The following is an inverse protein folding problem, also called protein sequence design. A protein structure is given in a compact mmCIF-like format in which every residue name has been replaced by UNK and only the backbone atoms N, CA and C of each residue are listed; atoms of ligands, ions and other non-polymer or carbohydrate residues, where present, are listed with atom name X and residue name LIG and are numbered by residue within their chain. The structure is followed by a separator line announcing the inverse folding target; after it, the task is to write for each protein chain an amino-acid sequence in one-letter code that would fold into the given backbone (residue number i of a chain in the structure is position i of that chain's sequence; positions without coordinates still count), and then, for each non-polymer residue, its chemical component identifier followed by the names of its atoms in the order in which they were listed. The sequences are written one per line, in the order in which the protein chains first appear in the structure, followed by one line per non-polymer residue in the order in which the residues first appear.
data_IF_906881698828
#
_entry.id   IF_906881698828
#
_cell.length_a   1.000
_cell.length_b   1.000
_cell.length_c   1.000
_cell.angle_alpha   90.00
_cell.angle_beta   90.00
_cell.angle_gamma   90.00
#
_symmetry.space_group_name_H-M   'P 1'
#
loop_
_entity.id
_entity.type
_entity.pdbx_description
1 polymer ?
#
# COMPACT_ATOMS: atom_id res chain seq x y z
N UNK A 1 2.08 4.08 25.80
CA UNK A 1 2.43 4.30 24.44
C UNK A 1 3.29 3.36 24.09
N UNK A 2 2.90 1.88 23.69
CA UNK A 2 3.70 1.01 23.58
C UNK A 2 4.38 1.21 22.25
N UNK A 3 5.71 0.95 21.79
CA UNK A 3 5.90 1.54 20.46
C UNK A 3 5.01 0.34 18.82
N UNK A 4 5.44 1.60 18.28
CA UNK A 4 4.46 0.99 16.91
C UNK A 4 5.46 -0.12 16.50
N UNK A 5 5.92 -0.80 17.13
CA UNK A 5 7.22 -1.86 16.30
C UNK A 5 6.91 -3.46 16.36
N UNK A 6 6.54 -3.35 17.68
CA UNK A 6 6.69 -5.15 17.99
C UNK A 6 5.48 -5.89 17.60
N UNK A 7 4.56 -5.18 16.54
CA UNK A 7 3.09 -6.21 16.29
C UNK A 7 4.20 -5.99 14.59
N UNK A 8 4.57 -5.16 13.84
CA UNK A 8 5.29 -5.60 12.85
C UNK A 8 6.44 -6.54 12.57
N UNK A 9 6.82 -7.15 13.68
CA UNK A 9 8.34 -7.98 13.52
C UNK A 9 8.04 -9.29 14.12
N UNK A 10 7.06 -9.43 14.52
CA UNK A 10 6.30 -11.26 15.17
C UNK A 10 6.17 -12.00 13.25
N UNK A 11 7.56 -12.16 12.88
CA UNK A 11 8.12 -13.24 12.63
C UNK A 11 8.89 -14.36 13.40
N UNK A 12 8.24 -15.62 13.32
CA UNK A 12 9.10 -16.53 13.77
C UNK A 12 10.28 -16.67 13.48
N UNK A 13 11.64 -16.87 14.34
CA UNK A 13 12.58 -17.56 13.29
C UNK A 13 12.24 -18.96 13.17
N UNK A 14 13.18 -19.73 12.13
CA UNK A 14 13.08 -21.32 12.20
C UNK A 14 14.14 -21.72 12.70
N UNK A 15 13.64 -22.05 14.15
CA UNK A 15 14.04 -22.97 15.07
C UNK A 15 14.56 -24.24 14.26
N UNK A 16 15.88 -24.53 13.53
CA UNK A 16 16.20 -25.69 13.02
C UNK A 16 16.98 -26.34 13.90
N UNK A 17 15.93 -27.40 14.41
CA UNK A 17 16.84 -28.90 15.27
C UNK A 17 17.90 -29.81 14.27
N UNK A 18 18.78 -29.28 14.81
CA UNK A 18 19.74 -30.55 14.34
C UNK A 18 21.31 -30.62 15.71
N UNK A 19 21.64 -31.38 16.33
CA UNK A 19 22.75 -32.14 16.85
C UNK A 19 23.38 -31.42 17.45
N UNK A 20 23.41 -31.25 18.87
CA UNK A 20 24.52 -30.93 20.16
C UNK A 20 25.80 -30.32 19.44
N UNK A 21 25.92 -28.61 20.40
CA UNK A 21 27.21 -28.13 21.15
C UNK A 21 26.70 -27.20 21.73
N UNK A 22 27.48 -27.25 23.31
CA UNK A 22 27.29 -26.86 24.71
C UNK A 22 27.51 -25.42 24.02
N UNK A 23 26.58 -24.25 24.58
CA UNK A 23 26.74 -22.88 25.09
C UNK A 23 26.83 -23.09 26.39
N UNK A 24 28.14 -22.72 27.18
CA UNK A 24 28.28 -21.61 28.53
C UNK A 24 27.99 -20.34 28.31
N UNK A 25 27.54 -19.92 29.09
CA UNK A 25 27.31 -18.34 29.38
C UNK A 25 25.76 -17.50 29.22
N UNK A 26 25.15 -18.04 30.63
CA UNK A 26 24.11 -17.17 31.21
C UNK A 26 24.85 -15.69 32.18
N UNK A 27 24.18 -14.55 32.45
CA UNK A 27 22.54 -14.18 32.68
C UNK A 27 22.03 -13.24 32.13
N UNK A 28 20.80 -13.27 31.33
CA UNK A 28 19.96 -12.32 31.62
C UNK A 28 19.69 -12.25 32.60
N UNK A 29 20.20 -10.56 33.24
CA UNK A 29 19.53 -10.28 34.79
C UNK A 29 17.49 -10.28 34.36
N UNK A 30 16.85 -11.17 35.12
CA UNK A 30 15.54 -10.76 35.78
C UNK A 30 15.79 -10.67 37.36
N UNK A 31 15.34 -9.59 37.56
CA UNK A 31 14.65 -9.79 39.60
C UNK A 31 13.53 -8.84 39.60
N UNK A 32 12.24 -8.55 40.11
CA UNK A 32 12.53 -9.75 40.99
C UNK A 32 10.74 -9.34 41.51
N UNK A 33 9.39 -10.32 41.47
CA UNK A 33 9.05 -10.59 42.55
C UNK A 33 7.09 -9.81 42.51
N UNK A 34 6.22 -9.80 43.01
CA UNK A 34 5.67 -10.71 44.02
C UNK A 34 4.04 -10.63 43.47
N UNK A 35 2.98 -11.54 43.45
CA UNK A 35 3.26 -12.94 43.62
C UNK A 35 1.39 -13.19 43.66
N UNK A 36 0.93 -14.28 43.02
CA UNK A 36 -0.50 -14.64 42.93
C UNK A 36 -0.64 -15.38 44.68
N UNK A 37 -1.76 -15.41 44.74
CA UNK A 37 -2.80 -16.61 46.09
C UNK A 37 -4.15 -16.35 45.65
N UNK A 38 -4.73 -17.51 45.80
CA UNK A 38 -5.90 -18.04 45.48
C UNK A 38 -6.75 -17.45 46.83
N UNK A 39 -8.21 -17.02 46.28
CA UNK A 39 -9.28 -17.63 46.99
C UNK A 39 -10.73 -17.99 45.94
N UNK A 40 -11.27 -19.08 46.31
CA UNK A 40 -12.45 -19.08 45.41
C UNK A 40 -13.56 -19.07 46.49
N UNK A 41 -14.90 -19.25 45.77
CA UNK A 41 -16.20 -19.70 45.58
C UNK A 41 -16.90 -18.93 47.42
N UNK A 42 -17.99 -18.75 47.73
CA UNK A 42 -19.11 -19.31 46.80
C UNK A 42 -20.54 -18.26 46.53
N UNK A 43 -22.07 -18.85 46.02
CA UNK A 43 -22.94 -18.43 45.87
C UNK A 43 -23.80 -17.51 46.66
N UNK A 44 -24.79 -16.89 46.31
CA UNK A 44 -26.35 -17.43 45.96
C UNK A 44 -26.86 -16.16 45.88
N UNK A 45 -28.30 -16.69 45.05
CA UNK A 45 -30.08 -15.99 45.18
C UNK A 45 -29.96 -14.79 45.24
N UNK A 46 -31.66 -14.20 44.52
CA UNK A 46 -32.56 -14.73 43.91
C UNK A 46 -32.99 -13.77 43.23
N UNK A 47 -33.79 -13.90 41.83
CA UNK A 47 -35.38 -13.95 41.60
C UNK A 47 -36.09 -12.14 41.44
N UNK A 48 -36.48 -12.12 40.27
CA UNK A 48 -37.71 -11.95 40.25
C UNK A 48 -38.12 -10.85 38.84
N UNK A 49 -39.19 -11.82 38.10
CA UNK A 49 -40.09 -11.02 37.28
C UNK A 49 -39.72 -10.25 36.29
N UNK A 50 -40.19 -10.57 34.85
CA UNK A 50 -40.67 -9.34 33.91
C UNK A 50 -42.14 -9.67 34.27
N UNK A 51 -43.06 -8.84 33.30
CA UNK A 51 -42.80 -8.55 31.77
C UNK A 51 -43.60 -6.52 31.71
N UNK A 52 -43.63 -6.95 30.26
CA UNK A 52 -44.84 -5.80 29.67
C UNK A 52 -44.43 -4.26 29.36
N UNK A 53 -44.23 -4.22 27.77
CA UNK A 53 -45.06 -3.47 26.82
C UNK A 53 -45.40 -2.18 26.97
N UNK A 54 -44.95 -1.01 26.10
CA UNK A 54 -45.25 -0.04 25.74
C UNK A 54 -45.25 0.09 24.24
N UNK A 55 -45.92 -0.05 23.26
CA UNK A 55 -45.54 0.93 21.77
C UNK A 55 -45.57 2.49 21.53
N UNK A 56 -44.53 2.97 21.37
CA UNK A 56 -44.73 4.34 20.37
C UNK A 56 -44.12 4.38 19.87
N UNK A 57 -44.66 4.14 18.50
CA UNK A 57 -44.29 4.64 17.06
C UNK A 57 -43.81 5.99 16.98
N UNK A 58 -42.57 6.44 16.39
CA UNK A 58 -42.46 8.04 16.02
C UNK A 58 -42.23 7.91 14.12
N UNK A 59 -42.89 8.44 13.51
CA UNK A 59 -43.26 8.83 12.44
C UNK A 59 -41.55 9.38 11.84
N UNK A 60 -41.15 9.80 11.69
CA UNK A 60 -40.57 10.98 10.63
C UNK A 60 -40.03 10.72 9.54
N UNK A 61 -40.90 11.16 8.64
CA UNK A 61 -40.70 11.66 6.98
C UNK A 61 -39.82 11.28 6.23
N UNK A 62 -39.70 10.80 5.47
CA UNK A 62 -38.29 10.86 4.10
C UNK A 62 -38.54 11.70 3.42
N UNK A 63 -37.85 12.96 3.23
CA UNK A 63 -37.71 13.91 2.48
C UNK A 63 -36.89 13.53 1.27
N UNK A 64 -37.36 13.09 0.13
CA UNK A 64 -36.94 12.75 -1.06
C UNK A 64 -36.33 14.39 -1.46
N UNK A 65 -35.16 15.40 -1.61
CA UNK A 65 -33.96 15.79 -2.86
C UNK A 65 -33.72 14.94 -3.34
N UNK A 66 -34.46 15.49 -4.74
CA UNK A 66 -34.00 15.04 -6.15
C UNK A 66 -32.35 15.26 -6.29
N UNK A 67 -32.09 14.40 -7.00
CA UNK A 67 -30.68 14.53 -8.11
C UNK A 67 -30.87 15.43 -8.78
N UNK A 68 -30.03 16.46 -9.21
CA UNK A 68 -29.16 17.05 -10.07
C UNK A 68 -27.88 16.69 -10.44
N UNK A 69 -27.75 16.42 -11.94
CA UNK A 69 -26.23 16.15 -12.90
C UNK A 69 -25.72 17.66 -13.43
N UNK A 70 -24.42 17.80 -13.19
CA UNK A 70 -23.99 18.45 -14.00
C UNK A 70 -24.11 18.90 -14.78
N UNK A 71 -23.89 20.19 -15.85
CA UNK A 71 -23.98 20.45 -17.23
C UNK A 71 -23.39 19.72 -18.09
N UNK A 72 -24.07 19.35 -18.75
CA UNK A 72 -23.06 18.89 -20.45
C UNK A 72 -22.79 20.29 -20.94
N UNK A 73 -21.62 20.62 -21.20
CA UNK A 73 -20.96 21.67 -22.52
C UNK A 73 -21.29 20.91 -23.67
N UNK A 74 -21.92 21.73 -24.12
CA UNK A 74 -21.97 21.24 -25.99
C UNK A 74 -21.16 22.08 -26.73
N UNK A 75 -20.78 20.91 -27.77
CA UNK A 75 -19.85 21.78 -29.13
C UNK A 75 -20.34 22.76 -29.30
N UNK A 76 -19.30 23.75 -30.45
CA UNK A 76 -18.39 23.30 -31.44
C UNK A 76 -17.25 24.80 -31.52
N UNK A 77 -16.73 24.91 -32.84
CA UNK A 77 -15.99 23.94 -33.87
C UNK A 77 -14.52 24.80 -34.12
N UNK A 78 -13.80 24.30 -35.08
CA UNK A 78 -12.58 25.02 -35.59
C UNK A 78 -11.01 24.30 -34.77
N UNK A 79 -10.37 23.75 -35.34
CA UNK A 79 -9.34 23.98 -35.74
C UNK A 79 -8.60 23.27 -36.64
N UNK A 80 -8.96 23.75 -38.18
CA UNK A 80 -7.95 23.08 -39.40
C UNK A 80 -7.00 23.02 -39.12
N UNK A 81 -6.35 21.50 -39.04
CA UNK A 81 -4.70 21.87 -39.27
C UNK A 81 -4.79 21.01 -40.57
N UNK A 82 -3.75 21.92 -41.39
CA UNK A 82 -3.36 21.53 -42.76
C UNK A 82 -2.54 20.84 -42.38
N UNK A 83 -1.98 19.25 -43.71
CA UNK A 83 -1.25 18.75 -43.50
C UNK A 83 -0.22 19.57 -44.84
N UNK A 84 0.86 20.38 -44.86
CA UNK A 84 1.39 20.84 -45.32
C UNK A 84 2.19 19.30 -46.28
N UNK A 85 1.81 19.00 -47.70
CA UNK A 85 2.24 18.17 -48.79
C UNK A 85 3.42 19.06 -49.26
N UNK A 86 4.63 17.98 -49.20
CA UNK A 86 5.89 18.28 -49.42
C UNK A 86 5.86 18.03 -50.82
N UNK A 87 5.35 18.74 -52.02
CA UNK A 87 5.73 18.51 -53.57
C UNK A 87 7.28 18.19 -53.65
N UNK A 88 7.28 16.73 -53.89
CA UNK A 88 8.75 16.64 -55.19
C UNK A 88 8.18 16.19 -56.04
N UNK A 89 8.71 16.85 -56.76
CA UNK A 89 8.76 16.50 -58.75
C UNK A 89 9.72 15.85 -58.72
N UNK A 90 9.03 14.54 -59.58
CA UNK A 90 10.25 13.62 -59.78
C UNK A 90 9.57 12.90 -60.88
N UNK A 91 10.32 13.30 -62.37
CA UNK A 91 10.27 12.87 -63.63
C UNK A 91 9.84 11.70 -64.35
N UNK A 92 9.28 11.74 -65.43
CA UNK A 92 8.40 9.73 -65.99
C UNK A 92 9.78 8.68 -66.71
N UNK A 93 9.76 8.09 -66.28
CA UNK A 93 10.47 6.86 -67.49
C UNK A 93 9.66 5.93 -66.73
N UNK A 94 9.53 4.93 -68.54
CA UNK A 94 8.33 3.83 -67.94
C UNK A 94 8.80 2.53 -67.89
N UNK A 95 8.46 1.75 -67.59
CA UNK A 95 8.27 0.06 -67.82
C UNK A 95 7.39 -0.75 -66.92
N UNK A 96 6.34 -1.48 -67.16
CA UNK A 96 5.79 -2.39 -66.44
C UNK A 96 5.99 -3.86 -65.90
N UNK A 97 5.97 -4.72 -64.80
CA UNK A 97 5.29 -5.59 -65.12
C UNK A 97 4.39 -6.30 -64.03
N UNK A 98 3.30 -7.13 -64.21
CA UNK A 98 2.95 -8.07 -63.11
C UNK A 98 1.82 -7.68 -62.21
N UNK A 99 0.63 -8.04 -61.91
CA UNK A 99 -0.57 -7.68 -61.12
C UNK A 99 -0.47 -9.06 -59.97
N UNK A 100 0.39 -8.51 -58.82
CA UNK A 100 -0.32 -9.62 -57.60
C UNK A 100 -1.02 -8.86 -56.77
N UNK A 101 -2.70 -10.05 -56.44
CA UNK A 101 -3.78 -9.50 -55.84
C UNK A 101 -3.15 -8.66 -54.33
N UNK A 102 -3.70 -7.50 -54.72
CA UNK A 102 -2.95 -6.91 -53.29
C UNK A 102 -4.59 -6.56 -52.02
N UNK A 103 -4.72 -7.82 -52.06
CA UNK A 103 -6.26 -8.00 -51.26
C UNK A 103 -6.09 -9.45 -50.20
N UNK A 104 -4.64 -9.68 -49.77
CA UNK A 104 -4.37 -10.62 -48.91
C UNK A 104 -3.62 -9.85 -47.41
N UNK A 105 -2.95 -9.27 -48.24
CA UNK A 105 -2.01 -7.90 -47.44
C UNK A 105 -2.36 -7.41 -46.17
N UNK A 106 -3.38 -7.10 -46.38
CA UNK A 106 -4.39 -5.94 -45.48
C UNK A 106 -4.78 -6.75 -44.10
N UNK A 107 -5.33 -7.98 -44.78
CA UNK A 107 -5.40 -9.12 -44.01
C UNK A 107 -4.89 -9.49 -42.57
N UNK A 108 -3.52 -9.61 -43.24
CA UNK A 108 -1.80 -9.77 -42.26
C UNK A 108 -1.39 -8.98 -41.36
N UNK A 109 -1.77 -7.63 -41.90
CA UNK A 109 -1.31 -6.57 -40.99
C UNK A 109 -2.04 -6.38 -39.68
N UNK A 110 -4.04 -6.30 -40.22
CA UNK A 110 -4.62 -6.59 -39.48
C UNK A 110 -4.02 -7.72 -37.96
N UNK A 111 -3.91 -8.55 -38.91
CA UNK A 111 -4.07 -9.70 -37.36
C UNK A 111 -2.54 -9.67 -36.87
N UNK A 112 -1.53 -9.20 -37.26
CA UNK A 112 -0.69 -8.60 -36.08
C UNK A 112 -0.49 -7.31 -35.24
N UNK A 113 -1.48 -7.33 -35.24
CA UNK A 113 -1.81 -6.10 -33.66
C UNK A 113 -1.68 -7.20 -32.48
N UNK A 114 -0.57 -7.68 -31.79
CA UNK A 114 -0.03 -8.36 -31.21
C UNK A 114 -0.72 -8.27 -29.76
N UNK A 115 -1.61 -9.22 -29.30
CA UNK A 115 -1.92 -9.40 -28.09
C UNK A 115 -0.13 -9.41 -27.12
N UNK A 116 -0.43 -8.09 -26.85
CA UNK A 116 0.78 -8.25 -25.49
C UNK A 116 -0.40 -8.55 -24.33
N UNK A 117 -0.48 -10.04 -24.25
CA UNK A 117 -1.02 -10.62 -22.58
C UNK A 117 0.31 -10.51 -21.91
N UNK A 118 0.24 -8.96 -21.11
CA UNK A 118 1.05 -8.14 -20.07
C UNK A 118 0.87 -9.91 -19.28
N UNK A 119 1.99 -10.37 -19.24
CA UNK A 119 2.04 -12.00 -18.18
C UNK A 119 1.80 -11.21 -16.69
N UNK A 120 0.52 -11.40 -16.51
CA UNK A 120 0.99 -10.84 -14.71
C UNK A 120 1.46 -11.61 -13.97
N UNK A 121 2.30 -11.13 -13.62
CA UNK A 121 3.44 -11.87 -12.90
C UNK A 121 2.45 -12.72 -11.79
N UNK A 122 3.43 -14.51 -11.37
CA UNK A 122 2.56 -14.84 -10.72
C UNK A 122 3.19 -14.90 -9.08
N UNK A 123 2.07 -14.71 -7.80
CA UNK A 123 2.72 -14.79 -6.33
C UNK A 123 3.73 -15.68 -6.06
N UNK A 124 3.41 -17.03 -6.81
CA UNK A 124 4.47 -18.28 -6.64
C UNK A 124 5.87 -17.78 -6.55
N UNK A 125 6.09 -16.83 -7.70
CA UNK A 125 7.72 -16.00 -8.36
C UNK A 125 8.21 -15.07 -7.61
N UNK A 126 7.09 -14.25 -7.31
CA UNK A 126 7.36 -12.98 -6.67
C UNK A 126 7.20 -13.02 -5.01
N UNK A 127 6.84 -13.99 -4.61
CA UNK A 127 6.32 -13.50 -2.91
C UNK A 127 6.51 -15.14 -1.73
N UNK A 128 6.80 -15.16 -0.57
CA UNK A 128 7.02 -16.28 0.20
C UNK A 128 5.86 -16.04 1.21
N UNK A 129 5.10 -16.81 1.62
CA UNK A 129 4.28 -16.71 3.10
C UNK A 129 4.77 -16.74 4.15
N UNK A 130 5.46 -15.60 4.55
CA UNK A 130 6.32 -15.52 6.22
C UNK A 130 5.78 -16.36 7.49
N UNK A 131 4.26 -16.15 7.21
CA UNK A 131 3.42 -16.52 8.83
C UNK A 131 2.12 -16.66 8.48
N UNK A 132 1.30 -17.22 9.29
CA UNK A 132 0.11 -17.17 8.84
C UNK A 132 -1.00 -19.05 8.89
N UNK A 133 -0.52 -19.85 9.15
CA UNK A 133 -0.29 -21.21 9.05
C UNK A 133 -2.14 -21.41 8.82
N UNK A 134 -1.65 -21.26 7.33
CA UNK A 134 -2.84 -21.48 6.20
C UNK A 134 -3.98 -19.75 6.43
N UNK A 135 -3.16 -19.15 6.70
CA UNK A 135 -4.29 -17.66 6.42
C UNK A 135 -3.73 -17.01 5.66
N UNK A 136 -2.40 -17.18 5.07
CA UNK A 136 -2.18 -16.41 3.41
C UNK A 136 -2.24 -17.86 2.57
N UNK A 137 -2.92 -17.03 1.73
CA UNK A 137 -3.25 -18.41 0.47
C UNK A 137 -2.73 -17.68 -0.96
N UNK A 138 -2.07 -18.22 -1.87
CA UNK A 138 -1.97 -17.68 -2.93
C UNK A 138 -2.99 -18.58 -4.11
N UNK A 139 -3.99 -18.14 -4.58
CA UNK A 139 -5.08 -18.74 -4.98
C UNK A 139 -4.83 -18.01 -6.88
N UNK A 140 -5.66 -18.71 -7.55
CA UNK A 140 -6.07 -18.57 -9.00
C UNK A 140 -4.88 -18.58 -9.52
N UNK A 141 -4.29 -19.66 -9.45
CA UNK A 141 -3.01 -20.50 -10.46
C UNK A 141 -2.10 -19.10 -10.26
N UNK A 142 -1.68 -18.25 -9.08
CA UNK A 142 -0.84 -17.58 -8.40
C UNK A 142 -1.39 -16.38 -9.10
N UNK A 143 -2.28 -15.59 -9.45
CA UNK A 143 -2.79 -13.77 -9.60
C UNK A 143 -3.53 -13.72 -8.76
N UNK A 144 -3.84 -14.30 -7.67
CA UNK A 144 -4.97 -13.86 -6.11
C UNK A 144 -3.83 -14.01 -4.67
N UNK A 145 -3.77 -12.85 -3.87
CA UNK A 145 -3.11 -13.61 -2.71
C UNK A 145 -3.81 -13.02 -1.66
N UNK A 146 -4.29 -13.45 -0.51
CA UNK A 146 -5.35 -13.38 0.42
C UNK A 146 -4.73 -13.40 1.72
N UNK A 147 -4.92 -12.21 2.60
CA UNK A 147 -4.43 -12.44 3.83
C UNK A 147 -5.92 -12.25 4.96
N UNK A 148 -5.21 -13.66 5.46
CA UNK A 148 -6.99 -13.07 6.82
C UNK A 148 -6.44 -13.14 8.05
N UNK A 149 -7.53 -12.69 9.26
CA UNK A 149 -6.86 -12.42 10.70
C UNK A 149 -8.03 -13.16 11.54
N UNK A 150 -7.80 -13.79 11.91
CA UNK A 150 -8.74 -14.33 13.34
C UNK A 150 -8.13 -13.73 14.62
N UNK A 151 -8.84 -14.29 15.93
CA UNK A 151 -8.51 -14.36 16.77
C UNK A 151 -7.27 -15.03 17.21
N UNK A 152 -6.60 -16.15 16.54
CA UNK A 152 -5.64 -17.02 16.89
C UNK A 152 -4.46 -16.28 15.96
N UNK A 153 -4.53 -15.99 14.76
CA UNK A 153 -3.43 -14.95 14.32
C UNK A 153 -3.96 -14.60 13.01
N UNK A 154 -2.85 -13.59 12.55
CA UNK A 154 -3.17 -12.59 11.48
C UNK A 154 -2.10 -13.69 10.28
N UNK A 155 -1.98 -12.85 9.41
CA UNK A 155 -0.80 -13.37 8.11
C UNK A 155 0.11 -12.40 7.52
N UNK A 156 0.80 -13.09 6.67
CA UNK A 156 2.01 -11.92 6.15
C UNK A 156 2.82 -12.80 4.68
N UNK A 157 3.15 -12.26 3.85
CA UNK A 157 3.92 -12.04 3.00
C UNK A 157 4.87 -11.52 3.19
N UNK A 158 6.38 -11.81 2.35
CA UNK A 158 7.41 -10.47 1.74
C UNK A 158 7.68 -11.16 -0.08
N UNK A 159 8.61 -10.42 -0.58
CA UNK A 159 8.80 -10.56 -1.53
C UNK A 159 10.44 -11.42 -1.56
N UNK A 160 10.91 -12.03 -2.63
CA UNK A 160 11.83 -13.15 -2.37
C UNK A 160 12.95 -12.35 -3.04
N UNK A 161 12.53 -10.93 -3.94
CA UNK A 161 13.41 -9.78 -4.03
C UNK A 161 14.06 -9.08 -2.61
N UNK A 162 15.38 -8.59 -2.75
CA UNK A 162 15.27 -7.01 -2.67
C UNK A 162 15.19 -5.84 -3.46
N UNK A 163 15.06 -5.05 -3.64
CA UNK A 163 14.81 -4.11 -4.36
C UNK A 163 15.66 -2.47 -3.85
N UNK A 164 16.24 -1.72 -4.88
CA UNK A 164 17.02 -0.39 -4.66
C UNK A 164 16.50 0.46 -5.41
N UNK A 165 15.52 0.55 -5.27
CA UNK A 165 14.58 2.00 -6.04
C UNK A 165 13.84 1.04 -6.91
N UNK A 166 12.40 1.51 -7.47
CA UNK A 166 12.01 1.38 -8.34
C UNK A 166 10.77 1.72 -8.28
N UNK A 167 9.75 1.60 -9.33
CA UNK A 167 8.14 1.51 -9.05
C UNK A 167 7.31 0.40 -9.03
N UNK A 168 7.18 0.41 -7.83
CA UNK A 168 6.51 -0.95 -7.13
C UNK A 168 4.86 -0.50 -7.14
N UNK A 169 4.11 -1.68 -8.08
CA UNK A 169 2.12 -1.10 -7.70
C UNK A 169 1.94 -2.73 -7.23
N UNK A 170 0.92 -2.54 -6.37
CA UNK A 170 0.20 -3.46 -5.66
C UNK A 170 -1.24 -3.07 -6.15
N UNK A 171 -2.49 -3.96 -6.76
CA UNK A 171 -3.98 -3.92 -6.49
C UNK A 171 -3.92 -4.94 -4.66
N UNK A 172 -5.02 -3.59 -4.60
CA UNK A 172 -5.42 -4.10 -2.91
C UNK A 172 -6.81 -4.27 -2.73
N UNK A 173 -7.65 -4.69 -2.41
CA UNK A 173 -8.92 -4.69 -1.85
C UNK A 173 -9.23 -4.90 -0.17
N UNK A 174 -9.65 -3.92 0.62
CA UNK A 174 -9.58 -3.69 1.82
C UNK A 174 -10.92 -4.45 2.58
N UNK A 175 -10.42 -5.30 3.67
CA UNK A 175 -11.44 -5.92 4.52
C UNK A 175 -12.83 -5.00 4.47
N UNK A 176 -14.14 -6.08 3.87
CA UNK A 176 -15.69 -5.19 3.91
C UNK A 176 -15.80 -5.43 5.39
N UNK A 177 -17.25 -4.48 5.76
CA UNK A 177 -17.91 -4.53 7.00
C UNK A 177 -17.85 -3.95 8.01
N UNK A 178 -17.17 -4.52 9.45
CA UNK A 178 -16.56 -3.87 10.35
C UNK A 178 -15.13 -4.57 10.44
N UNK A 179 -14.29 -3.47 10.15
CA UNK A 179 -12.66 -4.41 10.04
C UNK A 179 -12.61 -3.32 11.74
N UNK A 180 -12.83 -2.68 12.39
CA UNK A 180 -12.50 -2.09 13.55
C UNK A 180 -11.09 -2.53 14.11
N UNK A 181 -9.92 -1.78 14.41
CA UNK A 181 -9.13 -2.40 15.43
C UNK A 181 -7.98 -3.27 14.60
N UNK A 182 -8.33 -3.26 12.66
CA UNK A 182 -7.47 -4.25 12.03
C UNK A 182 -6.52 -3.02 11.24
N UNK A 183 -5.32 -3.59 10.67
CA UNK A 183 -4.26 -2.85 9.84
C UNK A 183 -3.86 -3.78 8.82
N UNK A 184 -4.34 -2.98 7.69
CA UNK A 184 -3.85 -3.97 6.36
C UNK A 184 -2.92 -3.44 6.01
N UNK A 185 -1.42 -3.85 6.16
CA UNK A 185 0.04 -3.11 6.02
C UNK A 185 0.65 -3.79 4.34
N UNK A 186 1.04 -2.98 4.15
CA UNK A 186 1.80 -3.04 2.84
C UNK A 186 3.07 -1.70 2.82
N UNK A 187 4.14 -2.37 2.67
CA UNK A 187 5.51 -1.30 2.59
C UNK A 187 6.83 -1.94 2.17
N UNK A 188 7.76 -1.09 2.35
CA UNK A 188 9.20 -1.89 1.76
C UNK A 188 9.62 -1.67 3.50
N UNK A 189 10.67 -2.50 3.94
CA UNK A 189 11.41 -2.48 5.08
C UNK A 189 12.92 -3.11 4.76
N UNK A 190 13.81 -2.56 5.27
CA UNK A 190 15.57 -3.35 5.14
C UNK A 190 15.41 -3.74 6.85
N UNK A 191 16.47 -4.50 6.72
CA UNK A 191 16.75 -5.19 7.88
C UNK A 191 17.31 -4.05 8.62
N UNK A 192 17.64 -4.87 10.13
CA UNK A 192 18.11 -4.09 10.96
C UNK A 192 17.55 -2.94 11.85
N UNK A 193 18.67 -2.45 13.33
CA UNK A 193 17.99 -2.11 14.26
C UNK A 193 18.04 -0.28 13.26
N UNK A 194 18.81 -0.48 12.44
CA UNK A 194 19.04 1.52 11.70
C UNK A 194 18.32 1.20 9.84
N UNK A 195 17.08 0.29 9.89
CA UNK A 195 16.02 0.33 8.92
C UNK A 195 15.95 1.19 8.18
N UNK A 196 15.71 1.15 6.94
CA UNK A 196 14.47 2.09 5.87
C UNK A 196 13.48 1.36 5.61
N UNK A 197 12.28 2.32 5.97
CA UNK A 197 10.96 1.61 5.61
C UNK A 197 10.02 2.77 5.22
N UNK A 198 8.93 2.38 3.96
CA UNK A 198 8.37 3.19 3.56
C UNK A 198 6.74 2.32 3.65
N UNK A 199 6.11 2.88 3.89
CA UNK A 199 4.40 2.49 4.48
C UNK A 199 3.23 3.02 3.72
N UNK A 200 2.68 1.83 3.49
CA UNK A 200 0.99 2.34 3.55
C UNK A 200 0.87 1.25 4.56
N UNK A 201 -0.37 2.09 5.45
CA UNK A 201 -1.41 1.38 6.16
C UNK A 201 -2.71 2.07 5.91
N UNK A 202 -3.44 0.53 5.98
CA UNK A 202 -4.98 0.95 6.10
C UNK A 202 -5.80 0.23 7.65
N UNK A 203 -5.97 1.41 8.57
CA UNK A 203 -6.65 1.26 9.36
C UNK A 203 -8.38 0.94 9.51
N UNK A 204 -8.46 -0.02 9.37
CA UNK A 204 -10.13 -0.72 9.57
C UNK A 204 -10.66 0.16 10.40
N UNK A 205 -11.84 0.33 10.43
CA UNK A 205 -13.46 0.93 11.17
C UNK A 205 -14.73 0.14 11.27
N UNK A 206 -15.52 0.91 12.09
CA UNK A 206 -16.65 0.21 12.20
C UNK A 206 -17.60 0.27 10.84
N UNK A 207 -18.62 -0.82 10.66
CA UNK A 207 -19.30 -0.25 9.46
C UNK A 207 -19.60 0.63 9.13
N UNK A 208 -19.51 1.34 7.49
CA UNK A 208 -20.28 2.53 7.34
C UNK A 208 -19.31 3.66 7.14
N UNK A 209 -18.24 4.06 7.89
CA UNK A 209 -17.01 4.44 8.43
C UNK A 209 -16.11 4.53 7.93
N UNK A 210 -15.44 5.44 7.56
CA UNK A 210 -14.60 5.53 6.02
C UNK A 210 -12.78 4.68 7.01
N UNK A 211 -12.51 3.63 6.31
CA UNK A 211 -10.86 3.46 6.12
C UNK A 211 -10.40 4.91 6.43
N UNK A 212 -8.76 4.61 6.56
CA UNK A 212 -7.81 5.80 7.05
C UNK A 212 -6.84 5.19 6.53
N UNK A 213 -6.42 5.96 5.49
CA UNK A 213 -5.16 5.46 4.96
C UNK A 213 -3.64 6.18 5.14
N UNK A 214 -3.12 5.93 5.99
CA UNK A 214 -1.79 5.62 6.75
C UNK A 214 -0.42 5.87 5.98
N UNK A 215 0.20 6.62 6.15
CA UNK A 215 1.87 6.49 5.12
C UNK A 215 2.69 6.83 6.10
N UNK A 216 4.31 6.58 6.50
CA UNK A 216 5.30 6.98 6.76
C UNK A 216 6.71 6.24 6.49
N UNK A 217 7.60 7.13 6.58
CA UNK A 217 9.18 6.89 6.00
C UNK A 217 9.82 6.87 7.41
N UNK A 218 10.49 5.59 7.16
CA UNK A 218 11.94 5.33 8.52
C UNK A 218 13.10 5.65 7.00
N UNK A 219 13.73 6.74 7.77
CA UNK A 219 15.19 6.12 7.35
C UNK A 219 16.08 6.34 8.51
N UNK A 220 17.22 5.13 8.17
CA UNK A 220 18.13 5.36 9.40
C UNK A 220 17.54 4.76 10.83
N UNK A 221 16.49 4.00 10.91
CA UNK A 221 15.82 3.78 11.74
C UNK A 221 14.95 4.90 12.42
N UNK A 222 14.73 5.89 11.74
CA UNK A 222 14.34 7.13 12.33
C UNK A 222 12.77 7.45 11.60
N UNK A 223 11.90 7.01 12.35
CA UNK A 223 10.62 7.40 11.80
C UNK A 223 9.96 8.64 12.10
N UNK A 224 8.44 8.71 12.82
CA UNK A 224 7.73 9.64 12.76
C UNK A 224 7.23 10.81 11.85
N UNK A 225 6.95 10.47 10.59
CA UNK A 225 6.58 10.89 9.81
C UNK A 225 5.40 10.50 9.15
N UNK A 226 4.06 10.47 10.00
CA UNK A 226 2.89 10.23 9.38
C UNK A 226 2.01 10.88 8.86
N UNK A 227 1.57 10.86 8.17
CA UNK A 227 0.46 11.33 7.28
C UNK A 227 -0.76 10.52 7.01
N UNK A 228 -2.13 10.66 7.03
CA UNK A 228 -3.36 10.12 6.87
C UNK A 228 -4.18 10.48 6.14
N UNK A 229 -4.53 9.80 5.50
CA UNK A 229 -5.89 10.31 4.37
C UNK A 229 -7.26 9.62 4.79
N UNK A 230 -8.39 9.79 4.29
CA UNK A 230 -9.37 9.24 3.67
C UNK A 230 -9.73 9.25 2.51
N UNK A 231 -9.87 7.90 1.67
CA UNK A 231 -9.87 7.97 0.05
C UNK A 231 -11.21 7.78 -0.16
N UNK A 232 -11.12 8.81 -1.58
CA UNK A 232 -12.38 9.14 -2.27
C UNK A 232 -13.30 8.00 -3.14
N UNK A 233 -13.22 6.84 -2.45
CA UNK A 233 -13.70 5.45 -3.13
C UNK A 233 -14.04 4.75 -1.81
N UNK A 234 -14.47 3.98 -1.43
CA UNK A 234 -14.87 2.70 -1.03
C UNK A 234 -14.16 1.45 -1.10
N UNK A 235 -12.41 1.41 -0.37
CA UNK A 235 -11.39 0.40 -1.13
C UNK A 235 -11.55 -0.65 -0.73
N UNK A 236 -12.66 -1.32 -0.16
CA UNK A 236 -13.42 -2.26 0.47
C UNK A 236 -14.13 -3.07 -0.98
N UNK A 237 -14.88 -2.32 -1.79
CA UNK A 237 -15.74 -2.80 -2.81
C UNK A 237 -15.08 -3.30 -4.53
N UNK A 238 -13.76 -2.06 -4.22
CA UNK A 238 -13.04 -2.90 -5.30
C UNK A 238 -11.43 -2.77 -5.47
N UNK A 239 -10.45 -3.96 -6.40
CA UNK A 239 -9.40 -3.33 -6.33
C UNK A 239 -8.68 -1.82 -6.29
N UNK A 240 -7.84 -1.29 -6.07
CA UNK A 240 -7.49 0.19 -6.36
C UNK A 240 -5.99 -0.40 -6.34
N UNK A 241 -5.12 0.24 -7.08
CA UNK A 241 -3.63 0.31 -7.37
C UNK A 241 -2.92 1.08 -6.01
N UNK A 242 -2.14 0.44 -5.17
CA UNK A 242 -1.40 1.40 -4.53
C UNK A 242 0.16 1.63 -4.97
N UNK A 243 0.78 2.21 -5.15
CA UNK A 243 1.98 2.71 -5.82
C UNK A 243 3.20 3.30 -5.00
N UNK A 244 4.38 2.99 -5.02
CA UNK A 244 5.36 3.55 -4.22
C UNK A 244 6.38 3.66 -5.52
N UNK A 245 6.63 5.08 -5.93
CA UNK A 245 7.41 5.49 -6.82
C UNK A 245 8.92 6.01 -5.85
N UNK A 246 9.76 5.04 -5.78
CA UNK A 246 10.87 5.49 -4.78
C UNK A 246 12.57 5.20 -6.03
N UNK A 247 13.15 6.49 -5.86
CA UNK A 247 14.60 7.00 -6.54
C UNK A 247 15.29 7.73 -6.30
N UNK A 248 16.49 8.00 -6.14
CA UNK A 248 17.07 8.61 -5.53
C UNK A 248 16.99 9.81 -4.88
N UNK A 249 15.95 10.45 -5.71
CA UNK A 249 15.11 11.64 -5.41
C UNK A 249 13.91 11.96 -4.72
N UNK A 250 13.32 10.82 -4.99
CA UNK A 250 12.34 11.30 -4.35
C UNK A 250 11.62 9.59 -3.95
N UNK A 251 10.52 9.89 -2.62
CA UNK A 251 9.73 8.18 -2.24
C UNK A 251 8.33 9.08 -2.77
N UNK A 252 7.59 8.56 -3.68
CA UNK A 252 6.00 9.21 -4.04
C UNK A 252 4.96 8.19 -4.23
N UNK A 253 4.23 8.70 -3.10
CA UNK A 253 3.32 7.39 -2.72
C UNK A 253 1.57 8.03 -3.79
N UNK A 254 1.42 6.48 -4.39
CA UNK A 254 0.19 7.30 -5.53
C UNK A 254 -0.66 5.87 -5.28
N UNK A 255 -2.21 6.84 -5.17
CA UNK A 255 -3.67 6.07 -5.20
C UNK A 255 -3.95 6.13 -6.32
N UNK A 256 -3.79 5.00 -7.23
CA UNK A 256 -4.84 4.77 -8.79
C UNK A 256 -3.62 5.97 -9.75
N UNK A 257 -2.64 5.97 -9.44
CA UNK A 257 -1.70 6.70 -10.12
C UNK A 257 -2.00 8.63 -10.06
N UNK A 258 -2.90 8.54 -8.88
CA UNK A 258 -2.80 9.91 -8.14
C UNK A 258 -2.18 9.85 -7.04
N UNK A 259 -0.62 10.90 -7.15
CA UNK A 259 -0.34 11.42 -6.24
C UNK A 259 -0.43 11.93 -4.94
N UNK A 260 -0.63 11.21 -3.69
CA UNK A 260 -0.92 11.47 -2.36
C UNK A 260 -0.13 12.11 -1.21
N UNK A 261 1.72 12.09 -1.67
CA UNK A 261 2.88 12.04 -0.88
C UNK A 261 3.81 12.06 -1.89
N UNK A 262 5.04 13.13 -1.46
CA UNK A 262 6.11 12.96 -2.15
C UNK A 262 7.06 13.47 -0.84
N UNK A 263 8.12 12.52 -1.03
CA UNK A 263 8.76 12.89 0.26
C UNK A 263 10.32 12.76 -0.39
N UNK A 264 11.10 14.15 -0.48
CA UNK A 264 11.85 14.58 -1.63
C UNK A 264 13.12 14.33 -0.56
N UNK A 265 14.54 13.79 -1.29
CA UNK A 265 15.41 13.68 -0.77
C UNK A 265 16.19 15.05 -0.31
N UNK A 266 16.75 15.07 1.29
CA UNK A 266 17.28 16.11 1.37
C UNK A 266 18.55 16.56 2.37
N UNK A 267 19.16 15.26 1.73
CA UNK A 267 20.75 14.95 2.44
C UNK A 267 21.25 15.39 2.50
N UNK A 268 21.67 16.45 1.40
CA UNK A 268 22.24 17.61 1.65
C UNK A 268 21.81 18.72 2.57
N UNK A 269 21.11 18.70 3.34
CA UNK A 269 20.67 19.49 4.28
C UNK A 269 20.50 18.72 5.43
N UNK A 270 20.71 17.40 5.56
CA UNK A 270 21.17 16.87 7.00
C UNK A 270 19.98 15.96 7.05
N UNK A 271 19.13 15.67 6.27
CA UNK A 271 17.68 14.54 6.80
C UNK A 271 18.23 13.38 6.03
N UNK A 272 18.14 12.79 6.73
CA UNK A 272 18.17 11.43 5.88
C UNK A 272 17.11 10.90 5.20
N UNK A 273 17.48 9.87 4.47
CA UNK A 273 16.69 9.40 3.09
C UNK A 273 16.87 7.90 2.48
N UNK A 274 15.74 6.88 2.55
CA UNK A 274 16.24 5.93 2.07
C UNK A 274 16.41 5.57 0.99
N UNK A 275 18.26 5.51 0.95
CA UNK A 275 18.60 5.36 0.01
C UNK A 275 20.05 4.41 -0.67
N UNK A 276 20.38 3.63 0.56
CA UNK A 276 21.18 3.01 0.65
C UNK A 276 20.97 1.59 1.10
N UNK A 277 19.63 1.47 1.68
CA UNK A 277 19.71 0.05 1.97
C UNK A 277 18.63 -0.92 0.99
N UNK A 278 18.78 -1.83 0.48
CA UNK A 278 17.54 -2.64 -0.13
C UNK A 278 16.80 -3.40 0.53
N UNK A 279 15.66 -2.55 0.36
CA UNK A 279 14.31 -3.22 0.93
C UNK A 279 13.23 -4.43 0.48
N UNK A 280 12.74 -5.36 1.54
CA UNK A 280 11.74 -6.15 0.29
C UNK A 280 10.30 -5.58 0.95
N UNK A 281 9.57 -5.63 0.23
CA UNK A 281 8.01 -5.81 0.05
C UNK A 281 7.78 -6.84 0.75
N UNK A 282 6.96 -6.02 2.04
CA UNK A 282 5.96 -7.05 2.81
C UNK A 282 4.13 -6.24 2.63
N UNK A 283 3.72 -7.28 3.43
CA UNK A 283 2.05 -6.86 3.34
C UNK A 283 1.61 -8.26 4.69
N UNK A 284 1.29 -7.53 5.47
CA UNK A 284 0.31 -8.11 6.85
C UNK A 284 -1.03 -7.61 7.34
N UNK A 285 -1.45 -9.08 7.60
CA UNK A 285 -2.68 -8.72 7.98
C UNK A 285 -2.84 -8.96 9.79
N UNK A 286 -2.90 -8.07 10.56
CA UNK A 286 -3.03 -8.22 12.09
C UNK A 286 -3.65 -6.95 12.60
N UNK A 287 -4.05 -7.79 14.35
CA UNK A 287 -4.44 -6.55 15.08
C UNK A 287 -4.00 -5.59 15.65
N UNK A 288 -4.57 -4.02 15.99
CA UNK A 288 -3.87 -3.13 16.32
C UNK A 288 -4.79 -2.40 17.00
N UNK A 289 -5.20 -2.90 17.99
CA UNK A 289 -6.56 -3.00 18.92
C UNK A 289 -5.64 -1.19 19.67
N UNK A 290 -4.87 -1.14 20.24
CA UNK A 290 -4.28 -0.17 20.82
C UNK A 290 -4.24 1.27 20.01
N UNK A 291 -4.51 1.53 18.71
CA UNK A 291 -4.36 2.47 18.01
C UNK A 291 -5.44 2.49 16.63
N UNK A 292 -5.26 1.70 16.08
CA UNK A 292 -5.95 1.74 14.74
C UNK A 292 -7.12 2.28 14.50
N UNK A 293 -7.94 2.14 15.20
CA UNK A 293 -9.22 2.65 14.76
C UNK A 293 -10.10 3.77 15.81
N UNK A 294 -9.83 5.04 15.47
CA UNK A 294 -10.02 6.18 16.95
C UNK A 294 -9.06 6.26 17.37
N UNK A 295 -7.94 6.29 17.32
CA UNK A 295 -6.71 6.20 18.58
C UNK A 295 -7.07 5.24 19.52
N UNK A 296 -7.19 4.11 19.04
CA UNK A 296 -7.27 2.81 20.19
C UNK A 296 -9.13 2.39 20.75
N UNK A 297 -9.85 3.77 20.72
CA UNK A 297 -10.88 3.48 21.54
C UNK A 297 -12.08 2.67 20.69
N UNK A 298 -12.02 2.28 19.63
CA UNK A 298 -12.83 1.43 18.98
C UNK A 298 -11.79 -0.29 19.09
N UNK A 299 -12.26 -1.08 19.54
CA UNK A 299 -11.24 -2.34 19.32
C UNK A 299 -12.00 -3.10 18.50
N UNK A 300 -11.26 -4.48 18.49
CA UNK A 300 -11.24 -5.83 17.39
C UNK A 300 -12.91 -6.49 17.64
N UNK A 301 -13.89 -6.61 17.35
CA UNK A 301 -14.85 -6.95 17.37
C UNK A 301 -14.83 -8.61 16.43
N UNK A 302 -14.02 -9.57 17.24
CA UNK A 302 -13.50 -10.93 16.88
C UNK A 302 -14.98 -12.15 16.25
N UNK A 303 -16.29 -11.50 16.55
CA UNK A 303 -17.43 -12.10 16.21
C UNK A 303 -17.51 -12.02 14.40
N UNK A 304 -17.14 -10.86 14.33
CA UNK A 304 -16.56 -10.41 12.34
C UNK A 304 -15.32 -11.28 11.93
N UNK A 305 -14.81 -12.07 12.90
CA UNK A 305 -13.22 -13.17 11.76
C UNK A 305 -14.27 -13.89 11.17
N UNK A 306 -13.49 -14.69 10.24
CA UNK A 306 -12.46 -13.77 9.35
C UNK A 306 -12.49 -12.48 8.59
N UNK A 307 -10.89 -11.45 9.53
CA UNK A 307 -10.93 -10.66 8.03
C UNK A 307 -10.40 -10.44 7.33
N UNK A 308 -10.51 -10.52 6.00
CA UNK A 308 -9.63 -10.62 4.48
C UNK A 308 -9.45 -9.81 3.89
N UNK A 309 -8.26 -9.54 3.40
CA UNK A 309 -7.85 -8.59 2.70
C UNK A 309 -7.60 -9.23 1.16
N UNK A 310 -7.80 -8.95 -0.17
CA UNK A 310 -6.50 -9.33 -1.11
C UNK A 310 -5.67 -8.65 -2.03
N UNK A 311 -5.40 -8.58 -2.56
CA UNK A 311 -3.83 -8.64 -3.52
C UNK A 311 -4.03 -9.17 -4.92
N UNK A 312 -3.82 -8.60 -5.69
CA UNK A 312 -3.50 -9.25 -7.31
C UNK A 312 -2.43 -7.69 -7.80
N UNK A 313 -2.75 -8.38 -9.46
CA UNK A 313 -1.63 -7.99 -10.02
C UNK A 313 -0.39 -7.08 -9.55
N UNK A 314 0.62 -7.63 -8.96
CA UNK A 314 1.70 -6.99 -8.48
C UNK A 314 2.31 -7.06 -10.26
N UNK A 315 2.98 -5.69 -9.86
CA UNK A 315 4.01 -5.29 -11.02
C UNK A 315 5.24 -4.07 -10.36
N UNK A 316 6.02 -4.72 -10.82
CA UNK A 316 7.67 -3.95 -10.08
C UNK A 316 8.52 -3.40 -11.24
N UNK A 317 8.73 -2.41 -11.30
CA UNK A 317 9.85 -1.65 -12.25
C UNK A 317 11.19 -1.39 -11.57
N UNK A 318 11.62 -1.96 -11.20
CA UNK A 318 12.59 -1.74 -10.06
C UNK A 318 14.22 -2.07 -10.10
N UNK A 319 15.06 -1.60 -9.53
CA UNK A 319 15.94 -2.51 -9.76
C UNK A 319 16.09 -3.42 -8.22
N UNK A 320 16.28 -4.79 -9.05
CA UNK A 320 16.47 -6.50 -7.75
C UNK A 320 17.86 -6.20 -7.69
N UNK A 321 18.14 -6.04 -6.14
CA UNK A 321 19.84 -6.83 -5.84
C UNK A 321 19.81 -8.22 -5.70
N UNK A 322 20.81 -8.16 -6.13
CA UNK A 322 21.12 -10.05 -6.02
C UNK A 322 22.59 -9.55 -5.65
N UNK A 323 22.80 -10.48 -4.84
CA UNK A 323 24.24 -11.02 -4.26
C UNK A 323 25.33 -11.03 -5.02
N UNK A 324 24.69 -10.68 -6.98
CA UNK A 324 26.43 -10.66 -7.94
C UNK A 324 25.73 -9.30 -8.13
N UNK A 325 25.10 -8.25 -8.18
CA UNK A 325 24.55 -7.06 -8.43
C UNK A 325 24.36 -5.73 -7.53
N UNK A 326 25.29 -5.29 -6.90
CA UNK A 326 24.40 -3.69 -5.69
C UNK A 326 24.65 -2.85 -6.65
N UNK A 327 25.35 -2.63 -7.75
CA UNK A 327 25.58 -1.18 -8.19
C UNK A 327 24.10 -0.92 -9.45
N UNK A 328 22.56 -0.25 -8.74
CA UNK A 328 21.54 -0.17 -9.38
C UNK A 328 21.75 1.08 -10.03
N UNK A 329 22.94 1.79 -9.66
CA UNK A 329 23.12 3.13 -10.50
C UNK A 329 24.31 3.02 -11.18
N UNK A 330 24.80 2.21 -11.93
CA UNK A 330 25.63 1.59 -13.25
C UNK A 330 24.73 0.92 -14.49
N UNK A 331 23.66 0.33 -14.13
CA UNK A 331 23.25 -0.25 -15.00
C UNK A 331 22.46 0.78 -15.93
N UNK A 332 23.05 0.53 -17.70
CA UNK A 332 22.31 1.57 -18.28
C UNK A 332 20.82 1.29 -18.89
N UNK A 333 20.21 0.26 -18.23
CA UNK A 333 18.79 -0.29 -18.34
C UNK A 333 18.09 0.53 -17.28
N UNK A 334 18.47 -0.04 -16.11
CA UNK A 334 18.47 1.25 -15.18
C UNK A 334 17.98 2.93 -14.91
N UNK A 335 19.48 3.29 -15.69
CA UNK A 335 19.24 4.31 -15.63
C UNK A 335 18.09 5.09 -16.64
N UNK A 336 17.93 4.11 -17.91
CA UNK A 336 16.65 4.61 -18.95
C UNK A 336 15.43 3.84 -18.33
N UNK A 337 14.82 3.53 -17.31
CA UNK A 337 13.81 3.41 -16.98
C UNK A 337 13.36 4.64 -16.69
N UNK A 338 12.21 5.05 -17.02
CA UNK A 338 11.22 6.52 -16.89
C UNK A 338 11.13 6.58 -15.30
N UNK A 339 11.27 5.68 -14.52
CA UNK A 339 11.21 6.08 -12.92
C UNK A 339 12.52 6.55 -12.30
N UNK A 340 13.36 6.07 -12.84
CA UNK A 340 14.84 6.57 -12.28
C UNK A 340 14.77 8.04 -12.18
N UNK A 341 14.82 9.10 -12.55
CA UNK A 341 14.77 10.48 -12.50
C UNK A 341 13.35 10.69 -12.65
N UNK A 342 12.17 9.94 -12.31
CA UNK A 342 10.87 10.72 -12.17
C UNK A 342 10.26 11.77 -10.69
N UNK A 343 9.69 12.44 -11.41
CA UNK A 343 9.73 13.72 -10.43
C UNK A 343 7.89 13.88 -10.94
N UNK A 344 7.29 14.73 -9.96
CA UNK A 344 5.94 14.84 -10.05
C UNK A 344 5.98 16.23 -10.85
N UNK A 345 5.68 16.19 -11.87
CA UNK A 345 5.32 17.27 -12.99
C UNK A 345 4.25 18.48 -12.13
N UNK A 346 4.07 19.76 -12.86
CA UNK A 346 3.15 20.79 -12.38
C UNK A 346 1.86 20.23 -12.33
N UNK A 347 1.28 19.22 -12.88
CA UNK A 347 0.02 18.95 -13.14
C UNK A 347 -0.28 18.08 -11.74
N UNK A 348 0.77 16.82 -11.97
CA UNK A 348 1.01 15.78 -10.44
C UNK A 348 0.96 16.80 -9.17
N UNK A 349 1.63 17.75 -9.00
CA UNK A 349 1.63 18.64 -7.67
C UNK A 349 0.55 19.08 -7.36
N UNK A 350 -0.02 19.66 -8.47
CA UNK A 350 -1.27 20.16 -8.51
C UNK A 350 -2.05 19.49 -7.56
N UNK A 351 -2.40 17.87 -8.30
CA UNK A 351 -3.22 16.97 -7.63
C UNK A 351 -2.86 16.76 -6.51
N UNK A 352 -1.38 16.44 -6.18
CA UNK A 352 -1.36 15.89 -5.01
C UNK A 352 -2.12 17.16 -4.08
N UNK A 353 -1.92 18.03 -4.32
CA UNK A 353 -2.02 19.57 -3.01
C UNK A 353 -3.19 19.53 -2.96
N UNK A 354 -4.34 19.39 -4.10
CA UNK A 354 -6.11 19.21 -4.25
C UNK A 354 -6.27 17.87 -3.11
N UNK A 355 -5.54 16.47 -3.20
CA UNK A 355 -5.50 15.87 -2.25
C UNK A 355 -5.25 15.73 -1.20
N UNK A 356 -4.15 16.45 -0.79
CA UNK A 356 -4.11 16.66 0.49
C UNK A 356 -5.05 17.69 1.14
N UNK A 357 -5.49 18.59 0.30
CA UNK A 357 -6.54 19.73 0.94
C UNK A 357 -7.87 18.86 1.18
N UNK A 358 -8.38 18.26 0.33
CA UNK A 358 -9.44 17.50 0.46
C UNK A 358 -9.67 16.21 1.59
N UNK A 359 -8.80 15.63 1.50
CA UNK A 359 -8.56 14.13 2.23
C UNK A 359 -7.98 13.92 3.61
N UNK A 360 -6.37 14.89 3.28
CA UNK A 360 -5.64 14.57 4.52
C UNK A 360 -6.62 14.84 5.98
N UNK A 361 -5.93 13.88 6.94
CA UNK A 361 -6.84 14.16 7.78
C UNK A 361 -5.87 14.22 9.41
N UNK A 362 -4.41 13.79 8.93
CA UNK A 362 -3.23 14.06 9.51
C UNK A 362 -1.91 14.27 9.00
N UNK A 363 -1.15 15.34 9.29
CA UNK A 363 0.42 15.80 8.97
C UNK A 363 1.06 15.52 10.15
N UNK A 364 2.21 15.11 10.65
CA UNK A 364 3.54 15.22 11.53
C UNK A 364 3.68 16.48 10.82
N UNK A 365 4.08 17.50 9.58
CA UNK A 365 4.67 18.48 9.77
C UNK A 365 3.44 19.51 10.88
N UNK A 366 2.37 19.23 10.88
CA UNK A 366 1.54 20.71 11.87
C UNK A 366 1.21 20.25 12.83
N UNK A 367 1.72 19.15 13.67
CA UNK A 367 1.60 18.40 14.89
C UNK A 367 2.46 18.95 15.76
N UNK A 368 2.16 20.38 16.22
CA UNK A 368 3.07 20.66 17.18
C UNK A 368 2.64 20.42 18.67
N UNK A 369 1.93 19.43 18.88
CA UNK A 369 2.22 18.77 20.24
C UNK A 369 2.62 17.36 20.33
N UNK A 370 2.52 17.02 19.24
CA UNK A 370 3.75 15.97 19.11
C UNK A 370 5.18 16.27 19.19
N UNK A 371 5.20 17.44 18.27
CA UNK A 371 6.33 17.89 18.41
C UNK A 371 7.31 19.57 19.06
N UNK A 372 6.62 19.39 20.34
CA UNK A 372 6.77 20.73 21.23
C UNK A 372 8.06 21.41 21.35
N UNK A 373 9.16 20.70 20.78
CA UNK A 373 9.93 21.06 20.87
C UNK A 373 10.68 21.41 19.13
N UNK A 374 9.97 21.54 18.44
CA UNK A 374 9.88 22.18 17.17
C UNK A 374 9.38 21.40 16.09
N UNK A 375 9.26 21.47 15.01
CA UNK A 375 8.81 20.46 13.94
C UNK A 375 9.60 19.78 13.07
N UNK A 376 10.07 18.91 12.59
CA UNK A 376 11.04 17.80 11.78
C UNK A 376 11.53 18.76 10.58
N UNK A 377 12.84 19.15 10.52
CA UNK A 377 13.48 20.21 9.53
C UNK A 377 13.09 20.28 8.37
N UNK A 378 12.33 18.86 7.66
CA UNK A 378 12.47 18.69 6.11
C UNK A 378 10.70 19.04 5.87
N UNK A 379 9.96 19.57 6.70
CA UNK A 379 8.54 19.59 6.97
C UNK A 379 8.48 21.63 7.02
N UNK A 380 9.76 22.40 6.99
CA UNK A 380 10.14 24.04 6.55
C UNK A 380 10.64 23.99 4.81
N UNK A 381 10.79 23.17 4.51
CA UNK A 381 11.82 22.99 2.67
C UNK A 381 11.21 22.35 1.85
N UNK A 382 9.73 22.41 2.08
CA UNK A 382 9.15 21.44 1.14
C UNK A 382 7.76 22.67 0.49
#
# INVERSE_FOLDING_TARGET
MLPEETAKLCLPHPCTLNSKSRCHGDPCSMSLIANCSQLSWEASNAITKSPLSAFSAILISYKVSSVHPPPSLSSSPFLVSQLKVLQISQSTSASPPSSIPMKGFLFAILACSFLNIASAGSFYQDFDIIWGDGRAKILDNGRLLTLSLDKTSGSGFQSKNEYLFGKIDMQVKLVPGNSAGTVTAYYLSSQGPTHDEIDFEFLGNLSGDPYTLHTNVFAQGKGNREMQFKLWFDPTKDFHTYSILWNPRHVIFMVDGTPIRDFKNLESRGIAFPKNQPMRIYSSLWNADDWATRGGTIKTDWSNAPFLASYRNFNSDACVTSSSSTNCASDAATIKSGWWNQELDFTGRKRMKWVQQNYMIYNYCTDSKRFPQGLPPECSLD
#
